data_IF_947498524596
#
_entry.id   IF_947498524596
#
_cell.length_a   1.000
_cell.length_b   1.000
_cell.length_c   1.000
_cell.angle_alpha   90.00
_cell.angle_beta   90.00
_cell.angle_gamma   90.00
#
_symmetry.space_group_name_H-M   'P 1'
#
loop_
_entity.id
_entity.type
_entity.pdbx_description
1 polymer ?
#
# COMPACT_ATOMS: atom_id res chain seq x y z
N UNK A 1 -35.80 -19.16 28.25
CA UNK A 1 -35.53 -18.86 26.85
C UNK A 1 -37.31 -18.95 26.49
N UNK A 2 -37.36 -17.53 26.52
CA UNK A 2 -38.89 -17.40 25.75
C UNK A 2 -39.28 -18.18 24.51
N UNK A 3 -40.21 -18.89 24.44
CA UNK A 3 -41.16 -19.35 23.44
C UNK A 3 -41.10 -17.97 22.41
N UNK A 4 -40.92 -18.36 20.83
CA UNK A 4 -40.94 -17.66 20.02
C UNK A 4 -42.33 -17.07 19.46
N UNK A 5 -42.99 -16.50 20.94
CA UNK A 5 -44.42 -15.87 20.63
C UNK A 5 -44.74 -15.08 19.42
N UNK A 6 -45.06 -15.30 18.62
CA UNK A 6 -45.81 -14.57 17.72
C UNK A 6 -47.28 -14.98 18.48
N UNK A 7 -47.81 -14.03 18.63
CA UNK A 7 -49.58 -13.93 18.42
C UNK A 7 -49.95 -14.78 17.44
N UNK A 8 -50.90 -15.76 17.78
CA UNK A 8 -51.40 -16.55 17.25
C UNK A 8 -52.79 -16.02 16.14
N UNK A 9 -53.09 -14.95 17.05
CA UNK A 9 -54.20 -14.28 16.08
C UNK A 9 -53.06 -12.99 15.33
N UNK A 10 -52.48 -12.22 15.14
CA UNK A 10 -51.56 -11.58 14.12
C UNK A 10 -51.33 -11.67 12.84
N UNK A 11 -52.02 -10.78 12.33
CA UNK A 11 -52.10 -10.77 10.44
C UNK A 11 -50.98 -11.31 10.23
N UNK A 12 -50.63 -12.10 9.13
CA UNK A 12 -49.43 -12.56 8.56
C UNK A 12 -49.15 -11.62 7.95
N UNK A 13 -47.91 -11.03 7.68
CA UNK A 13 -47.35 -9.77 6.84
C UNK A 13 -47.25 -10.63 5.58
N UNK A 14 -47.20 -9.65 4.54
CA UNK A 14 -47.22 -10.20 3.33
C UNK A 14 -45.36 -11.23 2.84
N UNK A 15 -44.76 -10.68 3.83
CA UNK A 15 -43.45 -12.03 3.24
C UNK A 15 -44.35 -13.06 4.27
N UNK A 16 -44.51 -13.17 5.44
CA UNK A 16 -44.79 -14.66 5.71
C UNK A 16 -45.71 -15.06 4.63
N UNK A 17 -46.77 -14.33 4.62
CA UNK A 17 -47.60 -15.20 3.01
C UNK A 17 -46.76 -15.72 1.78
N UNK A 18 -45.71 -14.94 1.44
CA UNK A 18 -44.86 -15.28 0.36
C UNK A 18 -43.98 -16.16 0.66
N UNK A 19 -43.58 -17.54 1.18
CA UNK A 19 -42.22 -17.68 1.36
C UNK A 19 -41.10 -17.81 -0.06
N UNK A 20 -41.16 -17.50 -1.00
CA UNK A 20 -40.11 -17.33 -1.89
C UNK A 20 -40.08 -15.79 -1.83
N UNK A 21 -40.98 -14.84 -1.45
CA UNK A 21 -40.41 -13.11 -1.57
C UNK A 21 -39.94 -12.89 -0.07
N UNK A 22 -40.63 -14.01 0.71
CA UNK A 22 -39.07 -13.48 1.78
C UNK A 22 -38.24 -14.21 2.26
N UNK A 23 -38.04 -15.91 1.19
CA UNK A 23 -36.26 -16.07 1.23
C UNK A 23 -35.33 -15.03 0.81
N UNK A 24 -36.11 -14.77 -0.62
CA UNK A 24 -35.10 -13.49 -1.47
C UNK A 24 -35.26 -12.31 -0.73
N UNK A 25 -35.79 -11.73 0.02
CA UNK A 25 -35.69 -10.50 0.78
C UNK A 25 -34.59 -10.74 1.95
N UNK A 26 -35.10 -11.48 3.22
CA UNK A 26 -33.51 -11.81 3.58
C UNK A 26 -32.35 -12.39 3.41
N UNK A 27 -32.74 -13.06 2.38
CA UNK A 27 -31.12 -13.30 1.66
C UNK A 27 -30.67 -11.33 1.19
N UNK A 28 -31.43 -11.05 0.03
CA UNK A 28 -30.91 -9.37 -0.04
C UNK A 28 -29.99 -9.13 1.44
N UNK A 29 -31.16 -8.86 2.41
CA UNK A 29 -30.66 -7.89 3.57
C UNK A 29 -29.09 -8.76 4.21
N UNK A 30 -29.30 -10.08 4.64
CA UNK A 30 -27.72 -11.12 5.15
C UNK A 30 -27.01 -10.36 3.99
N UNK A 31 -27.06 -10.60 2.22
CA UNK A 31 -25.84 -9.89 1.99
C UNK A 31 -25.48 -8.39 2.16
N UNK A 32 -26.43 -7.33 2.34
CA UNK A 32 -26.13 -6.34 2.43
C UNK A 32 -25.56 -5.83 4.18
N UNK A 33 -25.91 -6.66 5.50
CA UNK A 33 -25.30 -6.59 6.19
C UNK A 33 -23.53 -7.50 6.49
N UNK A 34 -23.25 -8.13 4.79
CA UNK A 34 -21.93 -8.37 5.05
C UNK A 34 -21.45 -7.65 3.89
N UNK A 35 -21.89 -6.31 3.57
CA UNK A 35 -20.88 -5.89 2.89
C UNK A 35 -19.71 -4.97 3.84
N UNK A 36 -18.73 -5.05 3.74
CA UNK A 36 -17.70 -4.08 4.14
C UNK A 36 -18.07 -2.64 3.92
N UNK A 37 -18.57 -1.72 4.45
CA UNK A 37 -18.50 -0.14 4.31
C UNK A 37 -18.20 0.03 5.24
N UNK A 38 -16.84 0.83 4.94
CA UNK A 38 -16.24 1.10 5.83
C UNK A 38 -15.09 2.20 4.97
N UNK A 39 -14.14 2.57 5.50
CA UNK A 39 -12.59 3.52 4.93
C UNK A 39 -11.83 2.10 5.12
N UNK A 40 -11.00 2.25 4.09
CA UNK A 40 -9.50 0.99 3.94
C UNK A 40 -8.81 1.95 5.46
N UNK A 41 -8.45 1.13 6.48
CA UNK A 41 -7.66 1.40 7.23
C UNK A 41 -5.99 1.65 6.65
N UNK A 42 -5.65 0.93 6.13
CA UNK A 42 -4.18 1.20 5.06
C UNK A 42 -4.43 1.63 4.10
N UNK A 43 -5.32 2.33 3.61
CA UNK A 43 -5.27 3.92 2.60
C UNK A 43 -3.97 3.94 1.42
N UNK A 44 -2.97 4.22 2.65
CA UNK A 44 -1.66 4.95 2.35
C UNK A 44 -0.83 4.00 2.14
N UNK A 45 -1.07 2.86 2.52
CA UNK A 45 0.23 1.65 2.51
C UNK A 45 -0.29 0.45 1.40
N UNK A 46 -1.38 0.32 1.30
CA UNK A 46 -1.99 -0.73 0.21
C UNK A 46 -1.97 0.13 -1.31
N UNK A 47 -1.67 -0.96 -2.59
CA UNK A 47 -1.65 -0.81 -3.90
C UNK A 47 -2.62 -0.49 -4.37
N UNK A 48 -2.54 0.52 -5.27
CA UNK A 48 -3.60 1.69 -6.32
C UNK A 48 -4.63 -0.24 -6.90
N UNK A 49 -4.03 -1.18 -7.34
CA UNK A 49 -4.42 -2.56 -7.72
C UNK A 49 -6.05 -2.89 -6.52
N UNK A 50 -5.14 -3.07 -5.11
CA UNK A 50 -6.38 -3.19 -3.79
C UNK A 50 -7.22 -2.24 -4.08
N UNK A 51 -7.44 -1.00 -3.90
CA UNK A 51 -8.24 0.34 -3.95
C UNK A 51 -9.35 0.19 -5.18
N UNK A 52 -8.93 -0.02 -6.27
CA UNK A 52 -9.53 -0.52 -7.54
C UNK A 52 -10.40 -1.64 -7.57
N UNK A 53 -10.18 -2.64 -6.85
CA UNK A 53 -10.77 -3.75 -6.02
C UNK A 53 -11.86 -3.43 -5.23
N UNK A 54 -11.36 -2.72 -4.43
CA UNK A 54 -12.68 -2.32 -3.20
C UNK A 54 -13.64 -1.22 -4.20
N UNK A 55 -13.47 -0.40 -4.60
CA UNK A 55 -14.01 0.18 -5.76
C UNK A 55 -14.95 -0.12 -6.27
N UNK A 56 -14.52 -1.20 -6.99
CA UNK A 56 -15.71 -2.09 -7.80
C UNK A 56 -16.48 -3.39 -6.98
N UNK A 57 -15.67 -3.54 -5.90
CA UNK A 57 -16.33 -4.40 -5.23
C UNK A 57 -16.58 -3.91 -3.65
N UNK A 58 -17.50 -3.62 -3.38
CA UNK A 58 -18.09 -3.33 -1.80
C UNK A 58 -17.52 -4.75 -0.59
N UNK A 59 -17.76 -5.42 -1.34
CA UNK A 59 -17.39 -6.73 -0.35
C UNK A 59 -16.03 -7.17 0.03
N UNK A 60 -15.46 -6.57 -0.97
CA UNK A 60 -13.43 -7.23 -0.77
C UNK A 60 -13.09 -6.92 0.74
N UNK A 61 -13.14 -7.66 1.16
CA UNK A 61 -11.84 -7.70 2.91
C UNK A 61 -10.29 -7.64 2.30
N UNK A 62 -10.07 -6.46 1.60
CA UNK A 62 -8.76 -6.66 1.30
C UNK A 62 -8.02 -5.19 1.72
N UNK A 63 -7.95 -5.76 3.05
CA UNK A 63 -6.87 -5.12 4.26
C UNK A 63 -5.53 -5.68 4.01
N UNK A 64 -4.58 -4.75 4.84
CA UNK A 64 -3.22 -5.93 4.82
C UNK A 64 -3.36 -6.77 6.09
N UNK A 65 -2.77 -8.09 5.87
CA UNK A 65 -2.50 -8.81 7.24
C UNK A 65 -1.25 -8.35 7.97
N UNK A 66 -1.68 -8.36 9.18
CA UNK A 66 -1.14 -7.07 10.21
C UNK A 66 0.75 -8.07 9.69
N UNK A 67 1.00 -9.16 9.23
CA UNK A 67 2.46 -9.49 9.50
C UNK A 67 2.97 -8.37 7.75
N UNK A 68 2.02 -8.36 6.93
CA UNK A 68 2.22 -7.60 5.61
C UNK A 68 2.78 -5.89 5.84
N UNK A 69 1.57 -5.55 6.82
CA UNK A 69 1.64 -4.05 7.38
C UNK A 69 2.48 -3.59 7.95
N UNK A 70 3.47 -4.58 9.28
CA UNK A 70 4.50 -4.45 9.57
C UNK A 70 5.89 -4.39 8.92
N UNK A 71 5.48 -5.06 8.27
CA UNK A 71 6.76 -5.37 7.17
C UNK A 71 6.82 -4.02 6.25
N UNK A 72 5.91 -3.39 5.63
CA UNK A 72 6.14 -2.58 5.05
C UNK A 72 6.38 -1.08 5.99
N UNK A 73 5.63 -1.08 7.04
CA UNK A 73 6.10 0.01 7.88
C UNK A 73 7.25 -0.17 8.18
N UNK A 74 7.96 -1.26 8.39
CA UNK A 74 9.50 -1.27 8.41
C UNK A 74 10.38 -0.66 7.55
N UNK A 75 10.07 -1.42 6.31
CA UNK A 75 10.69 -0.83 5.15
C UNK A 75 10.80 0.65 4.71
N UNK A 76 9.28 1.43 5.04
CA UNK A 76 8.82 2.67 4.66
C UNK A 76 10.31 3.67 5.92
N UNK A 77 10.55 2.84 6.92
CA UNK A 77 11.11 3.65 8.17
C UNK A 77 12.56 3.44 7.42
N UNK A 78 12.77 2.03 7.51
CA UNK A 78 14.33 2.09 7.02
C UNK A 78 14.89 2.85 5.66
N UNK A 79 13.84 3.06 5.13
CA UNK A 79 13.78 3.86 3.50
C UNK A 79 14.06 5.77 4.18
N UNK A 80 13.13 6.31 4.99
CA UNK A 80 13.14 7.26 5.46
C UNK A 80 14.36 8.03 6.68
N UNK A 81 15.12 6.49 7.21
CA UNK A 81 16.58 7.11 7.61
C UNK A 81 17.74 6.87 7.17
N UNK A 82 17.86 5.88 6.00
CA UNK A 82 18.74 5.88 4.91
C UNK A 82 18.36 7.62 4.07
N UNK A 83 17.29 8.13 3.67
CA UNK A 83 17.45 9.20 3.30
C UNK A 83 17.91 10.40 3.79
N UNK A 84 17.14 10.43 5.00
CA UNK A 84 17.57 10.91 6.01
C UNK A 84 19.32 10.95 6.44
N UNK A 85 20.22 10.26 6.77
CA UNK A 85 21.06 9.97 7.00
C UNK A 85 22.14 11.15 5.19
N UNK A 86 21.79 10.19 4.18
CA UNK A 86 22.43 10.71 3.23
C UNK A 86 22.19 12.43 2.77
N UNK A 87 20.90 12.69 2.93
CA UNK A 87 20.90 14.39 3.15
C UNK A 87 21.34 15.17 4.38
N UNK A 88 21.81 14.69 5.49
CA UNK A 88 22.82 15.27 6.14
C UNK A 88 23.94 14.62 5.89
N UNK A 89 24.99 13.68 5.07
CA UNK A 89 26.22 13.89 4.51
C UNK A 89 26.36 14.50 3.21
N UNK A 90 24.75 14.88 2.66
CA UNK A 90 25.17 15.82 1.70
C UNK A 90 25.17 17.50 1.73
N UNK A 91 24.24 17.75 3.22
CA UNK A 91 24.59 19.60 4.00
C UNK A 91 26.04 18.91 4.26
N UNK A 92 26.30 18.19 5.07
CA UNK A 92 28.10 18.37 5.40
C UNK A 92 28.60 18.55 4.79
N UNK A 93 28.93 17.69 3.46
CA UNK A 93 29.70 17.60 2.16
C UNK A 93 29.76 19.34 1.52
N UNK A 94 28.48 19.97 1.33
CA UNK A 94 28.15 20.99 0.69
C UNK A 94 28.72 22.10 1.78
N UNK A 95 28.74 22.03 3.30
CA UNK A 95 28.87 23.20 4.08
C UNK A 95 30.89 23.10 4.27
N UNK A 96 31.18 21.48 4.41
CA UNK A 96 32.81 21.92 4.00
C UNK A 96 33.60 22.15 2.83
N UNK A 97 32.37 22.09 1.78
CA UNK A 97 32.93 22.83 0.12
C UNK A 97 32.82 24.60 0.05
N UNK A 98 32.20 24.78 0.87
CA UNK A 98 32.09 26.57 1.53
C UNK A 98 33.31 26.84 2.05
N UNK A 99 33.34 25.98 3.26
CA UNK A 99 34.53 26.51 3.92
C UNK A 99 36.16 26.60 3.31
N UNK A 100 36.01 25.67 2.75
CA UNK A 100 36.89 25.59 1.80
C UNK A 100 37.67 26.23 0.68
N UNK A 101 36.26 27.01 0.13
CA UNK A 101 36.17 28.05 -1.12
C UNK A 101 36.43 29.35 -1.23
N UNK A 102 37.51 29.85 -0.47
CA UNK A 102 37.91 30.92 0.09
C UNK A 102 39.46 31.04 -0.59
N UNK A 103 40.00 30.99 -1.57
CA UNK A 103 41.24 31.31 -1.74
C UNK A 103 42.43 30.22 -1.74
N UNK A 104 43.28 29.30 -2.64
CA UNK A 104 44.02 29.75 -3.40
C UNK A 104 44.23 28.49 -4.25
N UNK A 105 44.34 29.00 -5.79
CA UNK A 105 44.82 27.86 -6.70
C UNK A 105 46.79 27.35 -6.27
N UNK A 106 46.32 25.97 -6.40
CA UNK A 106 47.34 25.25 -6.49
C UNK A 106 47.29 24.28 -7.82
N UNK A 107 48.21 24.51 -8.73
CA UNK A 107 48.43 23.13 -9.63
C UNK A 107 47.96 21.70 -8.80
N UNK A 108 46.98 21.24 -10.08
CA UNK A 108 47.30 19.73 -9.71
C UNK A 108 48.27 19.33 -10.31
N UNK A 109 48.71 18.23 -9.09
CA UNK A 109 49.92 17.07 -9.61
C UNK A 109 49.10 15.47 -9.96
N UNK A 110 50.11 15.43 -10.73
CA UNK A 110 49.06 14.21 -11.64
C UNK A 110 49.04 12.80 -10.69
N UNK A 111 47.52 12.50 -10.40
CA UNK A 111 47.84 10.65 -10.18
C UNK A 111 46.66 10.08 -10.92
N UNK A 112 47.31 9.28 -11.82
CA UNK A 112 46.94 8.64 -12.54
C UNK A 112 45.90 7.58 -11.77
N UNK A 113 44.24 8.40 -12.10
CA UNK A 113 43.60 6.99 -11.74
C UNK A 113 43.32 6.01 -12.75
N UNK A 114 43.64 4.64 -12.98
CA UNK A 114 43.46 4.00 -13.81
C UNK A 114 42.05 3.85 -14.43
N UNK A 115 41.28 4.24 -15.40
CA UNK A 115 40.34 3.80 -16.12
C UNK A 115 40.28 2.19 -16.92
N UNK A 116 39.42 1.54 -16.34
CA UNK A 116 38.87 0.15 -16.27
C UNK A 116 37.90 0.62 -17.46
N UNK A 117 37.95 0.52 -18.98
CA UNK A 117 37.60 0.03 -19.61
C UNK A 117 36.19 -1.21 -19.79
N UNK A 118 35.48 -1.16 -19.24
CA UNK A 118 34.50 -1.94 -19.39
C UNK A 118 34.35 -2.27 -20.77
N UNK A 119 34.79 -3.50 -21.37
CA UNK A 119 34.75 -4.24 -22.53
C UNK A 119 33.13 -4.92 -22.83
N UNK A 120 32.28 -4.03 -23.89
CA UNK A 120 31.08 -4.81 -23.95
C UNK A 120 31.71 -5.83 -25.02
N UNK A 121 31.24 -7.39 -24.75
CA UNK A 121 31.23 -8.66 -25.76
C UNK A 121 29.73 -8.38 -26.12
N UNK A 122 30.12 -8.05 -27.17
CA UNK A 122 28.68 -7.86 -28.29
C UNK A 122 27.93 -9.26 -28.36
N UNK A 123 27.27 -9.56 -28.13
CA UNK A 123 26.13 -11.13 -28.53
C UNK A 123 25.63 -10.84 -30.29
N UNK A 124 25.97 -11.19 -31.05
CA UNK A 124 26.25 -11.50 -32.54
C UNK A 124 25.03 -11.10 -33.05
N UNK A 125 25.19 -10.60 -34.37
CA UNK A 125 24.36 -10.43 -35.47
C UNK A 125 24.00 -11.55 -36.05
N UNK A 126 22.81 -12.47 -35.54
CA UNK A 126 22.10 -13.54 -36.93
C UNK A 126 22.16 -13.02 -37.87
N UNK A 127 22.72 -13.57 -38.69
CA UNK A 127 22.16 -13.69 -40.47
C UNK A 127 20.94 -14.25 -40.99
#
# INVERSE_FOLDING_TARGET
MGTPGGKINRPRTELKKNLFKRRRVLSKEKRRKHRITGAVVDKGLITIHHLKKRASSSRANITLSGKKRRKLMKQIRHAAKEKATMQAEAVNLAQTKKITGSGRRKKPAASQDVEMKEAEAGPGLDS
#
